data_IF_276279151763
#
_entry.id   IF_276279151763
#
_cell.length_a   1.000
_cell.length_b   1.000
_cell.length_c   1.000
_cell.angle_alpha   90.00
_cell.angle_beta   90.00
_cell.angle_gamma   90.00
#
_symmetry.space_group_name_H-M   'P 1'
#
loop_
_entity.id
_entity.type
_entity.pdbx_description
1 polymer ?
#
# COMPACT_ATOMS: atom_id res chain seq x y z
N UNK A 1 42.00 -16.18 1.91
CA UNK A 1 40.88 -15.04 2.91
C UNK A 1 39.61 -14.67 2.14
N UNK A 2 38.43 -15.22 2.56
CA UNK A 2 36.93 -14.81 2.01
C UNK A 2 36.48 -13.89 1.73
N UNK A 3 36.08 -13.69 0.58
CA UNK A 3 35.86 -12.79 0.75
C UNK A 3 34.50 -12.19 1.13
N UNK A 4 33.93 -11.68 2.12
CA UNK A 4 32.93 -10.84 2.61
C UNK A 4 32.05 -10.05 1.27
N UNK A 5 31.68 -10.49 0.68
CA UNK A 5 30.59 -9.52 -0.26
C UNK A 5 29.56 -9.13 0.99
N UNK A 6 30.07 -7.55 0.80
CA UNK A 6 29.21 -6.87 1.50
C UNK A 6 27.88 -6.72 0.57
N UNK A 7 26.92 -7.35 1.24
CA UNK A 7 25.50 -7.19 0.64
C UNK A 7 25.36 -5.46 0.88
N UNK A 8 24.71 -5.03 -0.43
CA UNK A 8 24.53 -3.56 -0.42
C UNK A 8 23.75 -3.31 0.90
N UNK A 9 24.07 -2.28 1.65
CA UNK A 9 22.66 -2.07 2.61
C UNK A 9 21.31 -1.49 1.87
N UNK A 10 20.40 -2.23 2.46
CA UNK A 10 19.39 -3.04 1.37
C UNK A 10 18.58 -1.41 1.84
N UNK A 11 17.76 -0.12 1.29
CA UNK A 11 17.24 0.87 2.26
C UNK A 11 15.47 0.16 2.47
N UNK A 12 15.43 0.30 3.76
CA UNK A 12 14.41 -0.44 4.60
C UNK A 12 12.84 0.74 3.76
N UNK A 13 11.76 0.04 3.90
CA UNK A 13 10.45 0.57 3.39
C UNK A 13 10.49 1.59 4.83
N UNK A 14 9.22 2.36 3.58
CA UNK A 14 8.79 3.63 4.75
C UNK A 14 7.55 3.03 5.43
N UNK A 15 7.28 3.34 6.53
CA UNK A 15 5.48 3.09 7.47
C UNK A 15 4.47 3.79 6.60
N UNK A 16 3.94 2.66 6.41
CA UNK A 16 2.39 2.98 5.78
C UNK A 16 1.47 3.14 6.97
N UNK A 17 0.98 4.53 7.34
CA UNK A 17 0.08 5.19 8.09
C UNK A 17 -1.55 4.56 7.93
N UNK A 18 -2.11 4.22 6.97
CA UNK A 18 -3.31 3.81 6.26
C UNK A 18 -3.76 4.96 5.77
N UNK A 19 -3.37 5.80 5.01
CA UNK A 19 -3.75 6.87 4.45
C UNK A 19 -5.02 6.22 3.06
N UNK A 20 -5.65 7.23 2.90
CA UNK A 20 -6.56 6.63 1.58
C UNK A 20 -6.32 7.30 0.19
N UNK A 21 -4.85 7.34 -0.15
CA UNK A 21 -4.10 8.06 -1.15
C UNK A 21 -3.97 6.81 -2.17
N UNK A 22 -4.43 6.49 -3.33
CA UNK A 22 -3.76 5.40 -3.99
C UNK A 22 -2.57 5.74 -4.30
N UNK A 23 -2.09 6.90 -4.55
CA UNK A 23 -0.23 6.85 -4.74
C UNK A 23 0.91 6.16 -3.75
N UNK A 24 -0.06 6.69 -2.01
CA UNK A 24 1.14 6.22 -0.71
C UNK A 24 0.66 4.73 -0.86
N UNK A 25 -0.57 4.29 -1.19
CA UNK A 25 -0.64 2.68 -1.18
C UNK A 25 -0.11 2.18 -2.26
N UNK A 26 0.40 3.03 -3.26
CA UNK A 26 0.80 1.82 -4.61
C UNK A 26 2.82 2.15 -4.14
N UNK A 27 3.12 3.21 -4.10
CA UNK A 27 4.28 3.33 -3.40
C UNK A 27 4.82 2.89 -2.33
N UNK A 28 3.60 2.04 -1.18
CA UNK A 28 3.99 1.23 -0.10
C UNK A 28 4.38 -0.36 -0.69
N UNK A 29 2.99 -0.39 -1.23
CA UNK A 29 3.33 -1.83 -1.97
C UNK A 29 4.75 -2.13 -2.77
N UNK A 30 5.29 -1.08 -3.56
CA UNK A 30 6.21 -1.33 -4.92
C UNK A 30 7.11 -1.35 -4.04
N UNK A 31 7.73 -0.45 -2.60
CA UNK A 31 8.69 -0.43 -1.95
C UNK A 31 8.81 -1.51 -0.96
N UNK A 32 7.72 -2.26 -0.49
CA UNK A 32 7.53 -3.61 -0.02
C UNK A 32 8.74 -5.02 -0.97
N UNK A 33 7.83 -4.89 -2.11
CA UNK A 33 8.22 -5.41 -3.03
C UNK A 33 9.59 -5.08 -3.23
N UNK A 34 10.40 -4.62 -3.82
CA UNK A 34 11.42 -4.02 -4.10
C UNK A 34 12.13 -4.47 -2.61
N UNK A 35 11.86 -4.07 -2.00
CA UNK A 35 12.44 -4.53 -0.47
C UNK A 35 13.06 -5.86 -0.37
N UNK A 36 11.95 -7.07 -0.84
CA UNK A 36 11.78 -8.40 -0.66
C UNK A 36 12.84 -9.03 -1.61
N UNK A 37 12.71 -8.48 -2.72
CA UNK A 37 13.76 -8.57 -4.36
C UNK A 37 15.01 -8.33 -3.84
N UNK A 38 15.75 -7.59 -3.35
CA UNK A 38 16.71 -6.67 -2.71
C UNK A 38 17.52 -8.27 -1.68
N UNK A 39 16.73 -8.45 -0.93
CA UNK A 39 16.95 -8.68 0.94
C UNK A 39 17.06 -10.15 0.21
N UNK A 40 16.21 -10.93 -0.42
CA UNK A 40 16.36 -12.20 -1.60
C UNK A 40 15.26 -13.27 -0.46
N UNK A 41 14.37 -12.35 0.41
CA UNK A 41 12.88 -12.88 1.17
C UNK A 41 12.26 -13.34 0.22
N UNK A 42 11.88 -15.22 -0.21
CA UNK A 42 10.85 -15.48 -1.28
C UNK A 42 9.81 -16.11 -0.18
N UNK A 43 9.93 -16.29 0.97
CA UNK A 43 8.98 -17.01 1.75
C UNK A 43 7.47 -16.07 1.48
N UNK A 44 6.72 -16.58 1.72
CA UNK A 44 5.43 -15.96 1.51
C UNK A 44 4.79 -15.06 3.00
N UNK A 45 4.60 -16.45 3.98
CA UNK A 45 4.09 -16.23 5.33
C UNK A 45 5.36 -15.43 6.01
N UNK A 46 7.00 -15.49 5.64
CA UNK A 46 7.75 -14.12 6.53
C UNK A 46 7.66 -12.95 5.44
N UNK A 47 6.99 -12.50 4.35
CA UNK A 47 6.92 -11.73 3.52
C UNK A 47 5.45 -10.94 4.60
N UNK A 48 4.47 -11.40 4.70
CA UNK A 48 3.35 -11.25 5.18
C UNK A 48 3.43 -10.58 6.66
N UNK A 49 4.74 -11.17 7.56
CA UNK A 49 4.99 -11.15 8.53
C UNK A 49 6.16 -9.84 8.38
N UNK A 50 6.32 -9.68 7.63
CA UNK A 50 7.70 -8.03 7.28
C UNK A 50 6.68 -7.49 7.15
N UNK A 51 5.74 -7.44 6.11
CA UNK A 51 4.90 -6.32 5.47
C UNK A 51 3.87 -5.77 6.93
N UNK A 52 3.36 -6.24 7.97
CA UNK A 52 2.54 -6.05 9.12
C UNK A 52 3.61 -5.27 9.84
N UNK A 53 4.76 -4.97 10.17
CA UNK A 53 5.68 -4.51 10.90
C UNK A 53 6.13 -3.24 10.69
N UNK A 54 5.77 -2.93 8.96
CA UNK A 54 5.67 -1.63 8.70
C UNK A 54 4.23 -0.85 8.65
N UNK A 55 3.24 -1.29 9.40
CA UNK A 55 1.94 -0.71 9.10
C UNK A 55 1.81 -0.19 10.29
N UNK A 56 1.55 1.04 10.92
CA UNK A 56 1.39 1.89 11.72
C UNK A 56 -0.35 2.69 11.66
N UNK A 57 -0.51 3.26 12.84
CA UNK A 57 -1.59 4.20 12.97
C UNK A 57 -2.93 3.34 12.54
N UNK A 58 -3.41 3.74 11.95
CA UNK A 58 -5.02 3.39 10.96
C UNK A 58 -4.48 2.02 10.67
N UNK A 59 -3.49 1.76 10.03
CA UNK A 59 -3.14 0.52 9.14
C UNK A 59 -3.32 -0.48 10.39
N UNK A 60 -2.41 0.19 11.37
CA UNK A 60 -2.03 -1.33 12.23
C UNK A 60 -3.28 -1.52 12.98
N UNK A 61 -4.34 -0.46 13.26
CA UNK A 61 -5.61 -0.52 14.05
C UNK A 61 -6.71 -1.64 13.11
N UNK A 62 -6.48 -1.16 11.55
CA UNK A 62 -7.18 -2.65 11.26
C UNK A 62 -6.56 -3.94 10.95
N UNK A 63 -5.65 -4.01 10.87
CA UNK A 63 -4.82 -5.32 11.08
C UNK A 63 -5.30 -5.77 12.29
N UNK A 64 -4.99 -5.24 13.44
CA UNK A 64 -5.18 -5.66 14.58
C UNK A 64 -6.91 -6.20 15.02
N UNK A 65 -8.02 -4.90 14.26
CA UNK A 65 -9.17 -5.59 14.82
C UNK A 65 -9.55 -7.21 13.72
N UNK A 66 -8.59 -7.09 12.26
CA UNK A 66 -8.85 -7.95 11.51
C UNK A 66 -8.30 -9.17 12.02
N UNK A 67 -7.35 -9.74 13.38
CA UNK A 67 -6.54 -10.44 13.97
C UNK A 67 -7.08 -11.11 15.26
N UNK A 68 -8.21 -10.03 15.58
CA UNK A 68 -9.01 -9.98 17.14
C UNK A 68 -10.57 -10.54 16.21
N UNK A 69 -11.11 -10.02 15.21
CA UNK A 69 -12.40 -10.56 14.34
C UNK A 69 -11.78 -11.84 13.60
N UNK A 70 -12.12 -12.84 15.07
CA UNK A 70 -12.12 -14.48 14.95
C UNK A 70 -13.88 -14.86 14.01
N UNK A 71 -14.60 -13.30 13.24
CA UNK A 71 -15.83 -13.88 12.84
C UNK A 71 -16.10 -14.92 12.00
N UNK A 72 -15.46 -16.02 12.06
CA UNK A 72 -15.70 -17.36 11.30
C UNK A 72 -15.53 -16.95 9.99
N UNK A 73 -15.15 -15.88 9.35
CA UNK A 73 -14.98 -15.98 7.71
C UNK A 73 -13.16 -16.03 7.76
N UNK A 74 -12.67 -17.44 8.00
CA UNK A 74 -11.34 -17.21 7.69
C UNK A 74 -10.74 -16.70 6.12
N UNK A 75 -10.09 -15.83 6.10
CA UNK A 75 -9.18 -15.39 4.85
C UNK A 75 -8.28 -16.24 5.17
N UNK A 76 -8.60 -17.78 4.57
CA UNK A 76 -7.50 -18.44 4.13
C UNK A 76 -6.45 -18.61 2.88
N UNK A 77 -6.52 -17.24 2.50
CA UNK A 77 -5.79 -16.59 1.13
C UNK A 77 -5.24 -15.78 0.90
N UNK A 78 -3.70 -15.51 0.83
CA UNK A 78 -2.83 -14.24 0.79
C UNK A 78 -3.79 -13.60 -0.25
N UNK A 79 -4.18 -13.95 -1.16
CA UNK A 79 -5.04 -12.89 -2.30
C UNK A 79 -6.07 -12.15 -1.91
N UNK A 80 -7.12 -12.69 -0.85
CA UNK A 80 -7.83 -12.34 0.12
C UNK A 80 -7.88 -11.07 0.45
N UNK A 81 -6.24 -11.73 1.63
CA UNK A 81 -5.51 -10.36 2.45
C UNK A 81 -5.41 -8.89 1.75
N UNK A 82 -4.90 -8.98 0.59
CA UNK A 82 -4.76 -8.45 -0.78
C UNK A 82 -6.00 -7.46 -1.05
N UNK A 83 -6.82 -8.67 -1.63
CA UNK A 83 -8.17 -7.87 -1.84
C UNK A 83 -8.61 -7.01 -0.81
N UNK A 84 -8.40 -7.65 0.75
CA UNK A 84 -9.49 -6.62 1.60
C UNK A 84 -9.03 -5.60 1.85
N UNK A 85 -7.23 -5.66 2.12
CA UNK A 85 -6.12 -4.24 2.27
C UNK A 85 -6.47 -3.29 0.72
N UNK A 86 -6.52 -3.55 -0.20
CA UNK A 86 -7.30 -3.13 -1.03
C UNK A 86 -8.09 -2.13 -0.77
N UNK A 87 -9.75 -3.01 -0.76
CA UNK A 87 -10.70 -2.34 -0.83
C UNK A 87 -11.07 -1.36 0.29
N UNK A 88 -9.91 -1.58 1.37
CA UNK A 88 -10.02 -0.52 3.01
C UNK A 88 -9.29 0.32 2.66
N UNK A 89 -7.88 0.64 2.23
CA UNK A 89 -6.86 1.44 1.80
C UNK A 89 -7.01 1.90 0.50
N UNK A 90 -7.12 1.52 -0.55
CA UNK A 90 -7.87 2.02 -2.00
C UNK A 90 -9.46 2.36 -1.93
N UNK A 91 -8.99 4.09 -2.07
CA UNK A 91 -10.68 4.51 -2.74
C UNK A 91 -11.25 3.90 -4.08
N UNK A 92 -11.45 3.05 -4.41
CA UNK A 92 -11.56 2.91 -5.67
C UNK A 92 -12.90 3.98 -5.83
N UNK A 93 -13.24 4.55 -5.22
CA UNK A 93 -14.21 5.58 -5.34
C UNK A 93 -13.58 6.96 -5.81
N UNK A 94 -12.43 7.09 -4.97
CA UNK A 94 -11.69 8.30 -4.82
C UNK A 94 -11.18 8.56 -6.46
N UNK A 95 -10.60 7.38 -7.37
CA UNK A 95 -10.69 7.21 -8.64
C UNK A 95 -11.57 7.86 -9.79
N UNK A 96 -12.53 7.17 -9.19
CA UNK A 96 -14.12 7.42 -10.26
C UNK A 96 -14.63 8.89 -9.69
N UNK A 97 -14.31 8.79 -8.49
CA UNK A 97 -14.72 10.43 -8.10
C UNK A 97 -13.94 11.65 -8.78
N UNK A 98 -12.04 11.47 -8.46
CA UNK A 98 -11.48 11.93 -9.42
C UNK A 98 -11.57 11.82 -11.14
N UNK A 99 -11.90 11.31 -11.34
CA UNK A 99 -12.26 11.12 -12.78
C UNK A 99 -13.35 11.94 -13.01
N UNK A 100 -14.68 11.40 -12.31
CA UNK A 100 -15.87 11.97 -12.79
C UNK A 100 -15.23 14.03 -12.62
N UNK A 101 -14.70 14.18 -11.69
CA UNK A 101 -14.58 15.12 -11.29
C UNK A 101 -13.50 16.05 -12.62
N UNK A 102 -12.36 15.23 -13.09
CA UNK A 102 -11.88 15.75 -14.39
C UNK A 102 -12.80 15.82 -15.23
N UNK A 103 -13.62 14.60 -15.54
CA UNK A 103 -14.07 14.52 -16.50
C UNK A 103 -15.76 15.82 -17.05
N UNK A 104 -16.11 16.73 -15.22
CA UNK A 104 -16.89 17.89 -15.17
C UNK A 104 -15.92 19.03 -15.40
N UNK A 105 -14.59 18.98 -14.68
CA UNK A 105 -13.76 20.19 -15.23
C UNK A 105 -13.18 20.53 -16.82
N UNK A 106 -12.96 19.36 -17.70
CA UNK A 106 -12.90 19.14 -19.17
C UNK A 106 -13.81 19.42 -19.73
N UNK A 107 -15.31 19.47 -19.26
CA UNK A 107 -16.16 19.95 -19.94
C UNK A 107 -17.11 21.84 -19.50
N UNK A 108 -15.94 21.98 -18.51
CA UNK A 108 -15.58 23.50 -18.62
C UNK A 108 -14.88 24.20 -18.70
N UNK A 109 -13.66 23.57 -19.59
CA UNK A 109 -12.33 24.06 -19.98
C UNK A 109 -11.52 25.06 -18.87
N UNK A 110 -11.58 24.62 -17.52
CA UNK A 110 -11.39 25.07 -16.82
C UNK A 110 -9.58 24.69 -15.81
N UNK A 111 -9.23 23.98 -16.96
CA UNK A 111 -8.18 22.61 -16.54
C UNK A 111 -6.81 23.50 -16.10
N UNK A 112 -6.78 25.21 -16.58
CA UNK A 112 -5.71 25.96 -16.41
C UNK A 112 -5.55 26.07 -14.77
N UNK A 113 -7.08 26.78 -13.75
CA UNK A 113 -7.29 27.10 -13.02
C UNK A 113 -6.41 26.02 -11.73
N UNK A 114 -7.11 24.71 -12.05
CA UNK A 114 -6.53 23.45 -11.02
C UNK A 114 -5.01 23.09 -10.88
N UNK A 115 -4.58 23.06 -11.74
CA UNK A 115 -3.02 22.82 -12.19
C UNK A 115 -2.50 23.98 -11.10
N UNK A 116 -2.92 25.28 -10.73
CA UNK A 116 -2.43 26.33 -10.02
C UNK A 116 -2.46 26.15 -8.22
N UNK A 117 -3.97 25.16 -8.31
CA UNK A 117 -4.36 24.71 -6.74
C UNK A 117 -3.72 24.06 -6.20
N UNK A 118 -2.92 23.15 -6.78
CA UNK A 118 -2.26 21.42 -6.70
C UNK A 118 -0.58 21.42 -6.30
N UNK A 119 -0.05 22.90 -6.64
CA UNK A 119 1.35 22.86 -6.20
C UNK A 119 0.78 23.91 -4.69
#
# INVERSE_FOLDING_TARGET
MGQLSARPDVPRPKEFKGTRVAKDMDNFIWSMETYFRATGVEDKAVRVGMVSMYLVDVALLWLRWRCDDRSGKTVNTREEFKAEFRQQFYLEYAEDEAHAKLRRLEHKGELREYVRQST
#
